data_IF_596719942904
#
_entry.id   IF_596719942904
#
_cell.length_a   1.000
_cell.length_b   1.000
_cell.length_c   1.000
_cell.angle_alpha   90.00
_cell.angle_beta   90.00
_cell.angle_gamma   90.00
#
_symmetry.space_group_name_H-M   'P 1'
#
loop_
_entity.id
_entity.type
_entity.pdbx_description
1 polymer ?
#
# COMPACT_ATOMS: atom_id res chain seq x y z
N UNK A 1 -4.46 -14.63 7.64
CA UNK A 1 -4.46 -14.11 6.33
C UNK A 1 -4.41 -15.68 5.70
N UNK A 2 -3.90 -16.19 5.49
CA UNK A 2 -4.32 -17.65 5.17
C UNK A 2 -5.88 -18.02 5.03
N UNK A 3 -6.28 -18.50 5.89
CA UNK A 3 -7.76 -18.95 6.14
C UNK A 3 -8.83 -17.28 5.37
N UNK A 4 -8.21 -16.14 5.15
CA UNK A 4 -9.16 -15.25 4.76
C UNK A 4 -8.91 -15.71 2.99
N UNK A 5 -7.87 -15.96 2.41
CA UNK A 5 -7.91 -15.64 1.12
C UNK A 5 -7.97 -17.27 0.83
N UNK A 6 -7.80 -18.18 1.52
CA UNK A 6 -8.08 -19.32 1.23
C UNK A 6 -8.76 -20.31 2.14
N UNK A 7 -10.12 -19.96 2.49
CA UNK A 7 -11.07 -20.54 3.31
C UNK A 7 -11.12 -22.04 2.88
N UNK A 8 -10.63 -22.79 2.15
CA UNK A 8 -11.13 -23.96 1.45
C UNK A 8 -12.31 -24.07 0.79
N UNK A 9 -13.47 -23.48 1.21
CA UNK A 9 -14.61 -23.14 1.06
C UNK A 9 -15.59 -22.20 1.27
N UNK A 10 -15.27 -21.16 -0.05
CA UNK A 10 -15.97 -19.95 0.00
C UNK A 10 -17.47 -19.98 0.57
N UNK A 11 -18.49 -21.13 0.51
CA UNK A 11 -19.53 -21.29 0.74
C UNK A 11 -19.37 -21.31 2.64
N UNK A 12 -18.81 -21.27 3.21
CA UNK A 12 -18.26 -21.36 4.88
C UNK A 12 -17.57 -20.95 5.25
N UNK A 13 -17.81 -19.54 4.80
CA UNK A 13 -16.35 -18.51 5.63
C UNK A 13 -16.60 -17.80 7.01
N UNK A 14 -16.33 -18.20 8.02
CA UNK A 14 -16.99 -17.42 9.66
C UNK A 14 -17.15 -16.01 9.16
N UNK A 15 -18.34 -14.84 9.62
CA UNK A 15 -18.29 -13.99 9.24
C UNK A 15 -17.40 -13.26 9.72
N UNK A 16 -16.77 -12.90 10.53
CA UNK A 16 -15.55 -11.89 11.03
C UNK A 16 -14.21 -11.86 9.99
N UNK A 17 -13.90 -13.27 9.33
CA UNK A 17 -13.23 -13.73 8.39
C UNK A 17 -13.66 -12.86 6.89
N UNK A 18 -15.03 -12.50 6.43
CA UNK A 18 -15.55 -12.28 4.96
C UNK A 18 -15.40 -11.03 5.31
N UNK A 19 -14.99 -10.37 4.09
CA UNK A 19 -14.47 -9.25 3.63
C UNK A 19 -15.85 -8.27 3.39
N UNK A 20 -15.60 -6.83 3.80
CA UNK A 20 -17.57 -6.10 3.50
C UNK A 20 -17.20 -6.39 2.12
N UNK A 21 -18.63 -5.85 1.77
CA UNK A 21 -18.80 -6.13 0.11
C UNK A 21 -18.45 -4.50 -0.15
N UNK A 22 -18.47 -3.40 0.40
CA UNK A 22 -17.93 -2.31 0.12
C UNK A 22 -18.30 -1.25 0.95
N UNK A 23 -19.47 -1.21 1.47
CA UNK A 23 -19.65 -0.05 2.63
C UNK A 23 -19.60 -0.98 4.37
N UNK A 24 -19.30 -0.71 5.20
CA UNK A 24 -18.74 -0.85 6.30
C UNK A 24 -17.44 -1.61 6.68
N UNK A 25 -17.07 -2.26 7.99
CA UNK A 25 -15.46 -3.20 7.95
C UNK A 25 -15.94 -4.41 8.41
N UNK A 26 -15.13 -5.27 8.28
CA UNK A 26 -14.93 -6.37 9.29
C UNK A 26 -13.37 -6.50 9.99
N UNK A 27 -13.42 -7.71 10.78
CA UNK A 27 -11.80 -7.48 11.28
C UNK A 27 -11.12 -7.53 10.12
N UNK A 28 -11.35 -8.63 9.27
CA UNK A 28 -10.23 -8.67 8.00
C UNK A 28 -9.66 -7.49 7.26
N UNK A 29 -10.38 -6.49 7.23
CA UNK A 29 -10.12 -5.40 6.64
C UNK A 29 -9.82 -4.48 6.67
N UNK A 30 -9.69 -4.93 8.35
CA UNK A 30 -8.16 -4.05 9.24
C UNK A 30 -6.76 -4.35 9.38
N UNK A 31 -6.66 -5.69 9.12
CA UNK A 31 -5.34 -6.20 8.95
C UNK A 31 -4.26 -5.51 8.10
N UNK A 32 -4.74 -5.55 7.21
CA UNK A 32 -3.78 -5.06 6.18
C UNK A 32 -3.66 -3.14 6.39
N UNK A 33 -4.40 -2.47 6.86
CA UNK A 33 -4.17 -0.81 7.35
C UNK A 33 -3.06 -0.86 8.78
N UNK A 34 -3.59 -1.90 9.66
CA UNK A 34 -2.62 -2.29 10.66
C UNK A 34 -1.23 -2.51 10.81
N UNK A 35 -0.76 -3.92 9.64
CA UNK A 35 0.46 -3.97 9.57
C UNK A 35 1.42 -2.75 8.87
N UNK A 36 0.46 -1.87 7.95
CA UNK A 36 1.32 -0.88 7.35
C UNK A 36 1.84 0.26 8.32
N UNK A 37 0.80 0.32 9.15
CA UNK A 37 0.54 1.60 10.50
C UNK A 37 1.76 1.19 11.09
N UNK A 38 1.69 -0.26 11.74
CA UNK A 38 3.05 -0.92 12.78
C UNK A 38 4.22 -0.72 12.10
N UNK A 39 4.38 -1.67 10.38
CA UNK A 39 5.58 -0.90 9.92
C UNK A 39 6.02 0.21 9.92
N UNK A 40 4.89 1.40 9.42
CA UNK A 40 5.44 2.75 9.75
C UNK A 40 5.85 3.21 11.49
N UNK A 41 5.33 2.65 12.54
CA UNK A 41 6.08 2.31 13.93
C UNK A 41 7.04 2.50 13.90
N UNK A 42 7.74 1.22 13.59
CA UNK A 42 9.14 0.76 13.64
C UNK A 42 9.92 1.64 13.32
N UNK A 43 9.68 1.89 11.83
CA UNK A 43 10.70 2.68 11.31
C UNK A 43 11.70 3.51 12.27
N UNK A 44 11.22 4.70 12.80
CA UNK A 44 12.07 5.59 13.47
C UNK A 44 12.69 4.89 14.94
N UNK A 45 11.81 3.37 15.54
CA UNK A 45 12.95 2.89 16.20
C UNK A 45 14.31 2.05 15.78
N UNK A 46 13.49 1.49 14.01
CA UNK A 46 15.36 0.94 13.29
C UNK A 46 15.93 1.87 13.26
N UNK A 47 15.57 3.49 12.71
CA UNK A 47 16.52 3.78 12.26
C UNK A 47 17.48 4.96 13.14
N UNK A 48 16.61 4.92 13.91
CA UNK A 48 17.67 6.27 14.99
C UNK A 48 18.84 6.34 15.43
N UNK A 49 19.14 5.02 15.58
CA UNK A 49 20.45 4.67 15.76
C UNK A 49 21.78 4.87 15.03
N UNK A 50 21.38 4.65 13.52
CA UNK A 50 21.94 4.81 12.05
C UNK A 50 21.98 6.38 12.02
N UNK A 51 21.42 6.94 12.01
CA UNK A 51 21.68 8.74 11.44
C UNK A 51 22.19 9.37 12.08
N UNK A 52 23.04 9.32 11.59
CA UNK A 52 24.40 10.07 12.48
C UNK A 52 25.31 11.12 11.47
N UNK A 53 25.96 10.05 10.76
CA UNK A 53 27.16 10.86 9.17
C UNK A 53 26.12 10.82 8.63
N UNK A 54 27.13 11.20 7.01
CA UNK A 54 26.38 11.00 6.23
C UNK A 54 26.86 9.63 5.34
N UNK A 55 27.81 9.20 6.00
CA UNK A 55 27.82 7.73 5.61
C UNK A 55 27.18 6.75 5.90
N UNK A 56 26.65 7.11 7.10
CA UNK A 56 25.80 6.06 8.31
C UNK A 56 24.21 6.15 7.48
N UNK A 57 23.82 7.78 6.49
CA UNK A 57 22.98 7.75 6.04
C UNK A 57 22.49 7.14 4.56
N UNK A 58 23.27 7.20 4.16
CA UNK A 58 23.83 6.45 2.70
C UNK A 58 23.61 5.16 2.77
N UNK A 59 24.18 4.53 3.34
CA UNK A 59 23.96 3.12 3.86
C UNK A 59 23.24 2.47 4.29
N UNK A 60 21.89 3.57 5.22
CA UNK A 60 20.36 3.12 5.57
C UNK A 60 19.83 3.50 4.65
N UNK A 61 19.74 4.42 3.89
CA UNK A 61 19.48 4.11 2.58
C UNK A 61 19.13 3.50 1.45
N UNK A 62 20.40 2.79 1.02
CA UNK A 62 20.71 1.73 0.31
C UNK A 62 20.29 0.56 1.11
N UNK A 63 20.02 0.51 1.91
CA UNK A 63 19.56 -1.13 2.53
C UNK A 63 18.05 -0.99 2.59
N UNK A 64 17.15 0.33 2.90
CA UNK A 64 16.07 0.51 2.61
C UNK A 64 15.25 0.64 1.01
N UNK A 65 16.21 0.66 0.05
CA UNK A 65 16.18 0.78 -1.64
C UNK A 65 16.28 -1.09 -1.65
N UNK A 66 17.25 -1.67 -1.18
CA UNK A 66 17.45 -2.85 -1.24
C UNK A 66 16.47 -3.84 -0.99
N UNK A 67 16.05 -2.99 0.74
CA UNK A 67 14.87 -4.31 0.90
C UNK A 67 13.59 -4.11 -0.05
N UNK A 68 13.26 -2.83 -0.59
CA UNK A 68 12.13 -2.55 -1.48
C UNK A 68 11.93 -3.03 -2.87
N UNK A 69 13.25 -3.20 -3.37
CA UNK A 69 13.40 -3.59 -4.40
C UNK A 69 13.00 -5.57 -4.77
N UNK A 70 13.96 -5.89 -3.58
CA UNK A 70 13.78 -7.24 -3.01
C UNK A 70 11.79 -7.85 -2.80
N UNK A 71 11.12 -7.20 -2.26
CA UNK A 71 10.14 -7.13 -2.22
C UNK A 71 8.96 -6.73 -3.66
N UNK A 72 9.58 -5.83 -4.28
CA UNK A 72 9.04 -5.75 -5.60
C UNK A 72 9.35 -7.02 -5.84
N UNK A 73 10.45 -7.14 -5.99
CA UNK A 73 10.94 -8.46 -7.50
C UNK A 73 10.02 -9.84 -6.70
N UNK A 74 9.97 -9.93 -5.41
CA UNK A 74 9.51 -11.11 -5.33
C UNK A 74 7.77 -10.93 -5.23
N UNK A 75 7.38 -9.97 -5.34
CA UNK A 75 5.70 -9.91 -5.94
C UNK A 75 5.40 -10.21 -7.40
N UNK A 76 6.32 -9.62 -8.11
CA UNK A 76 6.54 -9.73 -9.06
C UNK A 76 7.23 -11.35 -9.82
N UNK A 77 8.11 -11.74 -9.33
CA UNK A 77 8.03 -13.33 -9.37
C UNK A 77 6.69 -14.10 -8.78
N UNK A 78 6.41 -13.76 -7.85
CA UNK A 78 5.18 -14.68 -7.16
C UNK A 78 3.85 -14.50 -8.15
N UNK A 79 3.90 -13.51 -8.92
CA UNK A 79 2.78 -13.73 -10.23
C UNK A 79 2.95 -14.21 -11.07
N UNK A 80 4.54 -13.80 -11.94
CA UNK A 80 5.20 -14.61 -13.05
C UNK A 80 4.86 -16.14 -13.10
N UNK A 81 4.98 -16.68 -12.14
CA UNK A 81 4.90 -18.03 -11.88
C UNK A 81 3.95 -18.95 -11.18
N UNK A 82 3.62 -20.52 -11.85
CA UNK A 82 4.15 -20.61 -13.04
C UNK A 82 3.59 -19.97 -14.30
N UNK A 83 2.94 -19.68 -14.79
CA UNK A 83 2.44 -19.30 -16.06
C UNK A 83 2.35 -18.01 -16.02
N UNK A 84 3.40 -17.68 -17.26
CA UNK A 84 3.55 -15.98 -17.37
C UNK A 84 2.66 -15.38 -18.05
N UNK A 85 1.89 -14.46 -17.92
CA UNK A 85 0.73 -13.65 -19.01
C UNK A 85 1.26 -12.59 -18.97
N UNK A 86 1.51 -11.77 -20.02
CA UNK A 86 1.64 -9.80 -19.66
C UNK A 86 0.48 -9.55 -19.53
N UNK A 87 -0.78 -9.85 -20.13
CA UNK A 87 -2.54 -9.21 -20.20
C UNK A 87 -2.93 -9.38 -19.19
N UNK A 88 -2.63 -10.47 -18.44
CA UNK A 88 -3.13 -10.47 -16.99
C UNK A 88 -2.28 -9.90 -15.69
N UNK A 89 -1.01 -9.49 -15.99
CA UNK A 89 -0.20 -9.39 -15.11
C UNK A 89 -0.62 -7.78 -14.41
N UNK A 90 -1.48 -8.05 -13.29
CA UNK A 90 -2.07 -6.66 -12.28
C UNK A 90 -0.74 -6.86 -11.52
N UNK A 91 0.10 -5.54 -11.85
CA UNK A 91 1.79 -5.46 -11.21
C UNK A 91 1.57 -5.05 -9.86
N UNK A 92 0.68 -4.07 -9.49
CA UNK A 92 0.44 -3.70 -7.79
C UNK A 92 -0.62 -5.29 -7.02
N UNK A 93 0.43 -5.73 -6.72
CA UNK A 93 0.15 -7.02 -5.82
C UNK A 93 0.98 -6.19 -4.34
N UNK A 94 0.36 -7.13 -3.22
CA UNK A 94 0.19 -6.29 -2.27
C UNK A 94 1.81 -6.47 -1.61
N UNK A 95 2.99 -7.31 -2.24
CA UNK A 95 4.23 -6.98 -1.60
C UNK A 95 4.90 -5.78 -2.80
N UNK A 96 4.45 -5.34 -3.52
CA UNK A 96 5.27 -4.60 -4.38
C UNK A 96 4.37 -3.21 -3.74
N UNK A 97 3.49 -2.74 -3.31
CA UNK A 97 2.89 -1.81 -2.74
C UNK A 97 3.44 -1.78 -1.26
N UNK A 98 3.58 -2.34 -0.43
CA UNK A 98 4.54 -2.46 0.80
C UNK A 98 5.85 -2.17 0.96
N UNK A 99 6.46 -2.39 -0.44
CA UNK A 99 7.98 -2.43 -0.94
C UNK A 99 7.94 -1.06 -1.34
N UNK A 100 7.01 -0.48 -1.65
CA UNK A 100 6.70 1.43 -2.18
C UNK A 100 6.67 2.36 -1.33
N UNK A 101 5.66 1.60 -0.23
CA UNK A 101 5.34 2.60 1.04
C UNK A 101 6.04 2.51 2.09
N UNK A 102 7.26 1.17 1.95
CA UNK A 102 7.99 1.19 2.65
C UNK A 102 9.50 2.18 2.26
N UNK A 103 9.71 2.02 0.88
CA UNK A 103 11.14 3.52 0.44
C UNK A 103 10.58 4.27 0.44
N UNK A 104 8.88 4.90 0.36
CA UNK A 104 8.62 6.16 0.85
C UNK A 104 8.59 6.38 1.82
N UNK A 105 7.90 5.92 3.27
CA UNK A 105 7.76 6.16 4.60
C UNK A 105 9.36 5.98 5.01
N UNK A 106 10.68 5.19 4.46
CA UNK A 106 12.03 5.16 5.14
C UNK A 106 12.83 6.39 4.60
N UNK A 107 12.39 6.81 3.23
CA UNK A 107 13.11 7.95 2.71
C UNK A 107 12.86 9.25 3.52
N UNK A 108 11.28 9.52 3.34
CA UNK A 108 10.70 10.80 4.23
C UNK A 108 11.34 10.99 5.70
N UNK A 109 11.87 9.33 6.40
CA UNK A 109 12.24 9.58 7.34
C UNK A 109 13.54 10.00 7.45
N UNK A 110 14.57 9.50 6.68
CA UNK A 110 15.89 9.88 6.39
C UNK A 110 16.07 11.15 6.16
N UNK A 111 15.66 11.84 5.27
CA UNK A 111 15.90 13.18 4.43
C UNK A 111 14.68 14.30 5.07
N UNK A 112 13.67 13.75 5.67
CA UNK A 112 12.76 15.05 6.11
C UNK A 112 12.62 15.31 7.63
N UNK A 113 12.40 16.17 8.20
CA UNK A 113 12.26 16.96 9.66
C UNK A 113 10.72 16.15 9.72
N UNK A 114 10.35 16.31 11.04
CA UNK A 114 8.84 16.08 11.38
C UNK A 114 7.73 17.06 11.11
N UNK A 115 8.24 18.63 10.86
CA UNK A 115 7.52 18.70 9.84
C UNK A 115 7.59 18.65 8.64
N UNK A 116 8.55 18.32 7.94
CA UNK A 116 8.26 17.88 6.50
C UNK A 116 7.23 16.92 6.35
N UNK A 117 7.57 15.64 6.73
CA UNK A 117 6.91 14.44 7.40
C UNK A 117 5.62 14.16 7.19
N UNK A 118 4.53 15.45 8.45
CA UNK A 118 3.40 15.80 8.96
C UNK A 118 2.89 16.46 7.33
N UNK A 119 3.36 17.47 6.82
CA UNK A 119 3.02 18.11 5.18
C UNK A 119 3.16 17.11 4.17
N UNK A 120 4.27 16.09 4.05
CA UNK A 120 3.84 15.00 2.95
C UNK A 120 2.76 13.94 2.97
N UNK A 121 2.83 13.83 4.72
CA UNK A 121 1.36 12.67 5.04
C UNK A 121 0.07 14.01 5.34
N UNK A 122 -0.09 15.17 5.39
CA UNK A 122 -1.26 15.91 4.93
C UNK A 122 -1.52 16.01 3.52
N UNK A 123 -0.69 16.40 2.35
CA UNK A 123 -0.75 16.56 1.69
C UNK A 123 -1.33 15.47 0.89
N UNK A 124 -0.74 14.20 0.65
CA UNK A 124 -0.98 12.60 0.44
C UNK A 124 -2.40 12.67 0.99
N UNK A 125 -2.60 12.65 2.45
CA UNK A 125 -3.73 12.76 2.79
C UNK A 125 -5.04 13.19 1.95
N UNK A 126 -5.14 14.56 2.32
CA UNK A 126 -6.07 16.15 1.95
C UNK A 126 -6.11 15.84 0.41
N UNK A 127 -4.80 15.38 -0.30
CA UNK A 127 -4.74 15.21 -1.96
C UNK A 127 -5.30 14.30 -2.57
N UNK A 128 -5.07 13.20 -1.87
CA UNK A 128 -5.88 11.77 -2.47
C UNK A 128 -7.37 12.16 -2.32
N UNK A 129 -8.26 12.33 -0.80
CA UNK A 129 -9.13 12.85 -0.77
C UNK A 129 -9.93 13.66 -1.86
N UNK A 130 -9.05 14.60 -2.32
CA UNK A 130 -9.44 15.98 -3.03
C UNK A 130 -9.62 14.89 -4.17
N UNK A 131 -8.79 14.66 -4.91
CA UNK A 131 -8.68 13.59 -5.71
C UNK A 131 -9.58 12.53 -6.96
N UNK A 132 -9.75 11.77 -5.45
CA UNK A 132 -11.01 10.92 -5.49
C UNK A 132 -12.60 11.86 -5.64
N UNK A 133 -12.45 13.08 -4.77
CA UNK A 133 -14.18 13.46 -4.50
C UNK A 133 -14.26 14.86 -5.82
N UNK A 134 -12.93 15.31 -6.57
CA UNK A 134 -13.52 16.87 -7.28
C UNK A 134 -13.18 16.70 -8.10
N UNK A 135 -12.48 15.53 -9.24
CA UNK A 135 -11.51 14.83 -10.30
C UNK A 135 -13.59 14.00 -10.47
N UNK A 136 -13.74 14.50 -11.66
CA UNK A 136 -15.02 14.45 -12.31
C UNK A 136 -14.70 13.01 -13.09
N UNK A 137 -15.52 11.91 -13.38
CA UNK A 137 -15.17 10.34 -13.66
C UNK A 137 -15.93 10.52 -14.76
N UNK A 138 -15.70 10.26 -15.98
CA UNK A 138 -16.70 9.83 -17.42
C UNK A 138 -17.83 8.94 -17.12
N UNK A 139 -18.94 9.65 -17.56
CA UNK A 139 -20.23 8.57 -17.02
C UNK A 139 -20.72 8.67 -15.73
N UNK A 140 -19.86 8.74 -14.65
CA UNK A 140 -20.68 9.20 -13.13
C UNK A 140 -20.12 10.47 -12.38
N UNK A 141 -19.66 11.30 -13.06
CA UNK A 141 -19.43 12.79 -12.67
C UNK A 141 -18.28 12.70 -11.19
N UNK A 142 -18.34 13.70 -10.32
CA UNK A 142 -17.46 14.28 -9.59
C UNK A 142 -18.11 13.66 -8.56
N UNK A 143 -17.04 12.82 -7.31
CA UNK A 143 -17.40 12.83 -5.72
C UNK A 143 -18.21 11.14 -5.94
N UNK A 144 -18.30 10.84 -6.78
CA UNK A 144 -19.06 8.85 -6.88
C UNK A 144 -17.78 8.50 -6.18
N UNK A 145 -18.17 7.46 -5.03
CA UNK A 145 -17.11 6.68 -4.03
C UNK A 145 -17.75 5.35 -4.32
N UNK A 146 -19.00 4.68 -5.30
CA UNK A 146 -19.45 3.27 -5.48
C UNK A 146 -18.18 2.41 -5.64
N UNK A 147 -18.62 1.64 -5.83
CA UNK A 147 -17.44 0.25 -6.96
C UNK A 147 -17.08 0.58 -8.12
N UNK A 148 -17.85 1.28 -8.91
CA UNK A 148 -17.77 1.39 -10.18
C UNK A 148 -17.74 2.70 -10.22
N UNK A 149 -18.25 3.65 -9.87
CA UNK A 149 -17.82 5.28 -10.60
C UNK A 149 -16.87 5.95 -10.27
N UNK A 150 -15.81 5.22 -8.81
CA UNK A 150 -14.60 6.27 -8.42
C UNK A 150 -13.83 5.75 -9.49
N UNK A 151 -12.58 6.81 -8.92
CA UNK A 151 -12.08 7.27 -10.23
C UNK A 151 -10.95 6.39 -10.46
N UNK A 152 -10.35 5.59 -9.11
CA UNK A 152 -9.30 4.68 -9.01
C UNK A 152 -9.84 3.32 -9.67
N UNK A 153 -11.02 2.93 -9.61
CA UNK A 153 -11.92 1.91 -10.28
C UNK A 153 -12.11 1.99 -11.44
N UNK A 154 -12.18 3.15 -12.15
CA UNK A 154 -12.45 3.52 -13.51
C UNK A 154 -10.77 3.81 -14.28
N UNK A 155 -9.53 4.35 -13.37
CA UNK A 155 -8.47 4.10 -14.17
C UNK A 155 -8.30 2.50 -14.32
N UNK A 156 -8.06 1.59 -13.10
CA UNK A 156 -8.18 0.13 -12.86
C UNK A 156 -8.69 -0.76 -14.52
N UNK A 157 -9.35 -0.11 -15.08
CA UNK A 157 -10.42 -0.81 -16.18
C UNK A 157 -10.09 -0.52 -17.36
N UNK A 158 -9.33 1.07 -17.77
CA UNK A 158 -8.50 1.37 -18.83
C UNK A 158 -7.86 0.18 -19.26
#
# INVERSE_FOLDING_TARGET
MILVNNPGSWTYIYPPLQHAEWHGWTPTDLIFPYFLFIVGVAIPFSFRRRLGTVAQTGHLMRHVLRRSLILIALGVAMRAIPTFDWGEMRLYGVLQRIGIVYLAAGASYIYLGARGRAVTGSILLLGYWAVMTLVPVPGYGAGDLSTEGNLASWLDRL
#
